data_IF_503377692707
#
_entry.id   IF_503377692707
#
_cell.length_a   1.000
_cell.length_b   1.000
_cell.length_c   1.000
_cell.angle_alpha   90.00
_cell.angle_beta   90.00
_cell.angle_gamma   90.00
#
_symmetry.space_group_name_H-M   'P 1'
#
loop_
_entity.id
_entity.type
_entity.pdbx_description
1 polymer ?
#
# COMPACT_ATOMS: atom_id res chain seq x y z
N UNK A 1 -16.09 0.67 -101.55
CA UNK A 1 -17.38 0.94 -100.67
C UNK A 1 -17.07 0.62 -99.40
N UNK A 2 -17.23 1.28 -98.55
CA UNK A 2 -17.29 1.38 -96.98
C UNK A 2 -18.47 1.20 -96.25
N UNK A 3 -18.83 -0.82 -95.97
CA UNK A 3 -19.53 -0.62 -95.49
C UNK A 3 -20.04 -0.16 -93.99
N UNK A 4 -21.26 0.32 -94.00
CA UNK A 4 -21.63 0.87 -92.51
C UNK A 4 -21.41 0.53 -91.38
N UNK A 5 -22.18 -1.12 -91.28
CA UNK A 5 -21.87 -1.91 -90.33
C UNK A 5 -20.54 -1.95 -89.53
N UNK A 6 -19.42 -2.17 -90.46
CA UNK A 6 -17.78 -3.04 -90.11
C UNK A 6 -17.35 -1.14 -90.23
N UNK A 7 -17.58 -0.28 -89.86
CA UNK A 7 -17.58 1.01 -89.26
C UNK A 7 -17.63 1.19 -87.62
N UNK A 8 -19.19 0.50 -87.13
CA UNK A 8 -19.01 0.99 -86.00
C UNK A 8 -18.69 -0.19 -85.09
N UNK A 9 -18.41 -1.55 -86.00
CA UNK A 9 -17.68 -2.61 -85.13
C UNK A 9 -16.31 -2.40 -84.76
N UNK A 10 -15.67 -1.85 -85.96
CA UNK A 10 -14.24 -1.37 -86.07
C UNK A 10 -14.20 0.06 -84.68
N UNK A 11 -14.81 0.74 -84.47
CA UNK A 11 -15.19 1.57 -83.44
C UNK A 11 -15.19 1.02 -82.23
N UNK A 12 -16.24 0.20 -81.86
CA UNK A 12 -16.27 -0.43 -80.92
C UNK A 12 -15.33 -1.48 -80.49
N UNK A 13 -14.46 -1.46 -81.18
CA UNK A 13 -12.98 -2.39 -80.92
C UNK A 13 -11.81 -1.66 -80.73
N UNK A 14 -11.95 -0.34 -81.21
CA UNK A 14 -10.98 0.58 -80.85
C UNK A 14 -10.55 1.82 -79.86
N UNK A 15 -11.83 2.10 -79.83
CA UNK A 15 -12.26 3.15 -78.72
C UNK A 15 -13.25 3.13 -77.62
N UNK A 16 -12.80 3.65 -76.58
CA UNK A 16 -13.39 3.05 -75.02
C UNK A 16 -15.11 4.05 -75.35
N UNK A 17 -15.81 3.37 -74.77
CA UNK A 17 -17.35 3.93 -75.05
C UNK A 17 -17.33 4.70 -73.52
N UNK A 18 -17.81 6.51 -73.85
CA UNK A 18 -18.56 7.40 -72.74
C UNK A 18 -19.49 6.63 -71.93
N UNK A 19 -19.97 5.38 -72.03
CA UNK A 19 -20.95 4.74 -71.15
C UNK A 19 -20.33 3.94 -70.63
N UNK A 20 -19.06 3.71 -70.53
CA UNK A 20 -18.33 2.92 -70.16
C UNK A 20 -17.80 1.24 -70.82
N UNK A 21 -16.68 0.99 -70.34
CA UNK A 21 -16.06 0.00 -71.57
C UNK A 21 -14.86 -0.84 -70.54
N UNK A 22 -14.50 -1.95 -70.52
CA UNK A 22 -13.42 -2.90 -69.86
C UNK A 22 -12.00 -2.81 -71.04
N UNK A 23 -11.08 -2.09 -70.18
CA UNK A 23 -9.74 -2.20 -71.14
C UNK A 23 -9.22 -3.22 -70.45
N UNK A 24 -8.33 -3.66 -71.03
CA UNK A 24 -7.32 -4.96 -70.68
C UNK A 24 -6.75 -5.52 -71.15
N UNK A 25 -6.00 -3.92 -71.12
CA UNK A 25 -4.03 -3.03 -70.72
C UNK A 25 -3.93 -2.14 -70.35
N UNK A 26 -2.85 -1.75 -69.60
CA UNK A 26 -2.38 -0.38 -69.22
C UNK A 26 -2.62 0.83 -69.96
N UNK A 27 -3.79 1.41 -68.83
CA UNK A 27 -4.19 2.68 -69.09
C UNK A 27 -2.75 3.65 -68.64
N UNK A 28 -2.33 4.22 -69.59
CA UNK A 28 -0.77 5.12 -69.87
C UNK A 28 -1.17 6.68 -69.69
N UNK A 29 -1.22 7.38 -68.81
CA UNK A 29 -1.70 8.84 -68.78
C UNK A 29 -0.28 9.47 -68.66
N UNK A 30 -0.06 10.57 -69.17
CA UNK A 30 0.98 11.44 -68.89
C UNK A 30 0.54 12.91 -68.58
N UNK A 31 0.53 13.14 -67.64
CA UNK A 31 -0.19 14.59 -67.12
C UNK A 31 -0.65 14.91 -66.12
N UNK A 32 0.18 16.04 -65.77
CA UNK A 32 0.32 16.40 -63.89
C UNK A 32 -0.83 16.39 -63.00
N UNK A 33 -2.84 16.44 -63.74
CA UNK A 33 -3.74 16.18 -62.89
C UNK A 33 -3.89 15.27 -64.17
N UNK A 34 -3.83 13.88 -64.08
CA UNK A 34 -4.16 12.72 -64.40
C UNK A 34 -5.78 12.05 -64.73
N UNK A 35 -6.43 12.42 -63.99
CA UNK A 35 -7.33 11.93 -64.12
C UNK A 35 -8.01 12.60 -62.86
N UNK A 36 -9.69 12.78 -62.89
CA UNK A 36 -10.57 13.50 -62.34
C UNK A 36 -11.55 12.38 -62.60
N UNK A 37 -12.32 12.14 -60.83
CA UNK A 37 -13.57 11.89 -60.82
C UNK A 37 -14.26 12.73 -59.98
N UNK A 38 -15.07 13.21 -60.77
CA UNK A 38 -16.54 14.46 -59.75
C UNK A 38 -17.77 14.10 -60.08
N UNK A 39 -18.81 15.16 -59.50
CA UNK A 39 -19.92 15.75 -59.50
C UNK A 39 -20.39 17.07 -59.69
N UNK A 40 -20.83 17.72 -59.35
CA UNK A 40 -21.62 19.22 -59.72
C UNK A 40 -20.95 19.72 -58.31
N UNK A 41 -20.60 18.94 -56.95
CA UNK A 41 -20.08 19.66 -55.69
C UNK A 41 -18.20 19.45 -55.81
N UNK A 42 -18.04 18.57 -56.28
CA UNK A 42 -16.43 17.95 -56.04
C UNK A 42 -15.95 17.40 -57.14
N UNK A 43 -14.62 17.65 -57.24
CA UNK A 43 -13.74 16.82 -58.11
C UNK A 43 -12.88 16.09 -57.03
N UNK A 44 -12.22 14.71 -56.97
CA UNK A 44 -10.90 14.60 -56.94
C UNK A 44 -10.26 14.20 -58.11
N UNK A 45 -9.40 15.11 -57.89
CA UNK A 45 -7.84 14.90 -58.90
C UNK A 45 -6.96 14.31 -58.27
N UNK A 46 -6.27 13.24 -59.30
CA UNK A 46 -4.92 11.99 -59.61
C UNK A 46 -4.23 13.40 -59.84
N UNK A 47 -3.04 13.99 -58.66
CA UNK A 47 -1.98 14.52 -59.23
C UNK A 47 -1.15 14.32 -59.27
N UNK A 48 0.18 14.14 -60.38
CA UNK A 48 1.53 14.08 -60.08
C UNK A 48 2.07 15.08 -59.95
N UNK A 49 2.67 15.32 -58.89
CA UNK A 49 3.28 17.24 -58.86
C UNK A 49 4.72 16.24 -58.04
N UNK A 50 5.97 17.37 -57.83
CA UNK A 50 6.83 16.83 -57.12
C UNK A 50 7.59 15.66 -57.11
N UNK A 51 8.00 15.06 -56.01
CA UNK A 51 7.89 13.55 -55.91
C UNK A 51 6.36 12.12 -55.65
N UNK A 52 5.12 13.04 -55.43
CA UNK A 52 4.02 12.56 -55.21
C UNK A 52 3.09 11.93 -55.97
N UNK A 53 2.53 11.26 -55.95
CA UNK A 53 0.56 11.15 -56.41
C UNK A 53 -0.06 11.33 -55.17
N UNK A 54 -0.47 12.58 -55.48
CA UNK A 54 -1.99 13.42 -54.63
C UNK A 54 -2.99 13.00 -55.21
N UNK A 55 -4.00 12.55 -54.10
CA UNK A 55 -5.33 12.79 -53.83
C UNK A 55 -5.76 14.31 -53.90
N UNK A 56 -6.57 14.87 -54.45
CA UNK A 56 -6.44 16.52 -54.06
C UNK A 56 -8.29 16.67 -54.98
N UNK A 57 -8.88 17.15 -53.78
CA UNK A 57 -10.21 17.81 -54.07
C UNK A 57 -10.26 19.05 -54.48
N UNK A 58 -10.87 19.32 -55.51
CA UNK A 58 -11.41 20.89 -55.42
C UNK A 58 -12.19 21.75 -54.32
N UNK A 59 -11.96 23.07 -54.75
CA UNK A 59 -12.64 23.78 -53.95
C UNK A 59 -14.80 23.35 -54.09
N UNK A 60 -15.61 23.54 -53.23
CA UNK A 60 -16.79 23.17 -53.57
C UNK A 60 -17.31 23.99 -54.84
N UNK A 61 -18.33 23.35 -55.00
CA UNK A 61 -18.97 23.93 -56.86
C UNK A 61 -18.59 23.99 -57.77
N UNK A 62 -16.87 23.00 -57.67
CA UNK A 62 -16.06 23.56 -59.01
C UNK A 62 -15.65 22.07 -59.76
N UNK A 63 -16.73 20.71 -59.13
CA UNK A 63 -16.00 19.40 -59.63
C UNK A 63 -15.39 19.22 -60.84
N UNK A 64 -16.34 20.05 -62.22
CA UNK A 64 -15.98 19.57 -63.38
C UNK A 64 -14.62 20.35 -63.77
N UNK A 65 -14.55 21.89 -63.86
CA UNK A 65 -13.56 22.35 -64.43
C UNK A 65 -12.63 23.36 -63.15
N UNK A 66 -12.86 22.79 -61.82
CA UNK A 66 -12.06 23.71 -61.06
C UNK A 66 -10.58 22.90 -60.85
N UNK A 67 -10.14 24.05 -60.08
CA UNK A 67 -8.49 23.94 -60.16
C UNK A 67 -8.43 22.94 -58.76
N UNK A 68 -6.95 22.60 -58.34
CA UNK A 68 -6.90 21.77 -57.32
C UNK A 68 -7.18 23.29 -55.73
N UNK A 69 -8.11 22.28 -55.00
CA UNK A 69 -8.27 23.15 -53.90
C UNK A 69 -7.27 22.74 -52.45
N UNK A 70 -7.54 23.51 -51.72
CA UNK A 70 -6.14 23.36 -50.62
C UNK A 70 -5.98 22.71 -49.71
N UNK A 71 -6.63 21.38 -50.35
CA UNK A 71 -6.56 20.59 -48.75
C UNK A 71 -6.00 19.31 -49.87
N UNK A 72 -4.74 18.43 -49.30
CA UNK A 72 -4.14 17.72 -49.73
C UNK A 72 -4.14 16.04 -48.59
N UNK A 73 -5.30 15.82 -48.66
CA UNK A 73 -5.71 14.45 -47.70
C UNK A 73 -4.93 13.42 -47.69
N UNK A 74 -4.53 12.77 -48.97
CA UNK A 74 -3.69 11.39 -49.10
C UNK A 74 -2.57 11.94 -50.14
N UNK A 75 -1.45 11.27 -50.00
CA UNK A 75 -0.36 11.49 -50.51
C UNK A 75 0.16 10.26 -50.51
N UNK A 76 1.40 9.77 -51.81
CA UNK A 76 2.12 8.97 -51.86
C UNK A 76 3.58 9.61 -52.09
N UNK A 77 4.73 9.28 -51.77
CA UNK A 77 5.82 9.38 -52.33
C UNK A 77 6.80 8.56 -53.25
N UNK A 78 6.82 8.87 -54.20
CA UNK A 78 7.07 7.74 -55.38
C UNK A 78 8.64 7.14 -54.74
N UNK A 79 9.17 8.18 -54.62
CA UNK A 79 11.09 7.75 -54.12
C UNK A 79 10.81 6.76 -53.16
N UNK A 80 10.30 6.62 -51.99
CA UNK A 80 10.29 6.22 -50.54
C UNK A 80 9.12 5.42 -50.53
N UNK A 81 8.35 5.36 -51.37
CA UNK A 81 6.84 4.83 -51.08
C UNK A 81 5.80 4.92 -49.63
N UNK A 82 6.71 6.09 -48.99
CA UNK A 82 5.46 6.99 -48.08
C UNK A 82 4.69 7.01 -47.54
N UNK A 83 3.35 6.83 -47.24
CA UNK A 83 2.10 7.80 -47.30
C UNK A 83 2.00 8.66 -46.11
N UNK A 84 1.15 9.80 -46.62
CA UNK A 84 0.99 10.88 -45.84
C UNK A 84 -0.62 11.06 -46.00
N UNK A 85 -1.18 10.90 -44.59
CA UNK A 85 -2.64 11.37 -44.62
C UNK A 85 -2.78 12.66 -43.29
N UNK A 86 -2.85 13.80 -43.96
CA UNK A 86 -3.28 14.92 -43.38
C UNK A 86 -4.38 15.48 -42.73
N UNK A 87 -4.95 14.96 -43.20
CA UNK A 87 -6.43 15.42 -42.57
C UNK A 87 -7.28 14.48 -41.58
N UNK A 88 -6.87 13.59 -41.31
CA UNK A 88 -7.04 11.79 -39.98
C UNK A 88 -7.63 10.98 -41.32
N UNK A 89 -7.50 10.10 -40.47
CA UNK A 89 -7.92 8.99 -41.32
C UNK A 89 -9.12 8.07 -39.92
N UNK A 90 -10.00 7.59 -40.41
CA UNK A 90 -10.57 6.32 -39.64
C UNK A 90 -10.13 5.57 -40.25
N UNK A 91 -9.77 4.37 -39.31
CA UNK A 91 -9.50 3.16 -39.77
C UNK A 91 -10.52 2.11 -38.95
N UNK A 92 -11.63 1.23 -39.93
CA UNK A 92 -12.30 0.45 -39.26
C UNK A 92 -11.51 -1.09 -38.95
N UNK A 93 -11.78 -1.91 -37.99
CA UNK A 93 -10.91 -3.02 -37.41
C UNK A 93 -9.35 -3.04 -36.53
N UNK A 94 -9.52 -1.23 -36.74
CA UNK A 94 -7.74 -1.44 -36.19
C UNK A 94 -6.64 -0.98 -36.89
N UNK A 95 -5.61 -0.94 -36.32
CA UNK A 95 -4.28 -0.58 -36.89
C UNK A 95 -3.40 -1.62 -36.61
N UNK A 96 -2.48 -1.66 -37.63
CA UNK A 96 -1.22 -2.96 -36.99
C UNK A 96 0.03 -2.37 -37.56
N UNK A 97 0.70 -2.02 -36.66
CA UNK A 97 2.42 -1.85 -37.35
C UNK A 97 3.46 -2.49 -37.59
N UNK A 98 3.44 -3.28 -38.30
CA UNK A 98 4.86 -4.36 -39.31
C UNK A 98 3.90 -5.55 -38.42
N UNK A 99 2.83 -5.97 -38.36
CA UNK A 99 2.36 -7.45 -38.04
C UNK A 99 1.13 -7.59 -38.69
N UNK A 100 0.13 -8.36 -37.94
CA UNK A 100 -1.34 -8.70 -37.99
C UNK A 100 -2.05 -8.16 -36.90
N UNK A 101 -3.39 -7.50 -36.52
CA UNK A 101 -3.71 -7.27 -35.90
C UNK A 101 -4.62 -8.16 -35.00
N UNK A 102 -4.41 -9.39 -34.22
CA UNK A 102 -4.76 -9.95 -33.45
C UNK A 102 -5.49 -9.36 -32.11
N UNK A 103 -5.35 -8.35 -31.68
CA UNK A 103 -6.21 -8.22 -30.86
C UNK A 103 -7.80 -7.48 -31.17
N UNK A 104 -7.80 -7.40 -32.66
CA UNK A 104 -9.31 -6.94 -33.11
C UNK A 104 -9.64 -5.44 -33.04
N UNK A 105 -10.72 -4.81 -33.79
CA UNK A 105 -11.10 -3.77 -33.53
C UNK A 105 -10.70 -3.09 -32.36
N UNK A 106 -10.99 -1.37 -32.68
CA UNK A 106 -10.61 -0.83 -31.80
C UNK A 106 -9.01 -0.78 -31.36
N UNK A 107 -7.98 -1.45 -31.60
CA UNK A 107 -6.54 -1.34 -31.38
C UNK A 107 -5.43 -1.51 -32.04
N UNK A 108 -4.45 -0.92 -31.60
CA UNK A 108 -3.66 -0.56 -32.26
C UNK A 108 -2.45 -1.43 -31.97
N UNK A 109 -1.74 -2.39 -32.57
CA UNK A 109 -0.86 -3.24 -32.32
C UNK A 109 0.42 -2.93 -33.04
N UNK A 110 1.50 -3.39 -31.93
CA UNK A 110 3.10 -3.05 -32.21
C UNK A 110 4.18 -4.03 -32.69
N UNK A 111 4.64 -4.25 -33.75
CA UNK A 111 5.82 -5.01 -33.86
C UNK A 111 5.24 -6.68 -33.47
N UNK A 112 4.63 -7.27 -32.87
CA UNK A 112 4.01 -8.43 -32.86
C UNK A 112 2.65 -8.60 -32.86
N UNK A 113 1.89 -9.20 -33.16
CA UNK A 113 0.45 -9.32 -33.34
C UNK A 113 -0.60 -8.96 -32.48
N UNK A 114 0.09 -9.00 -30.89
CA UNK A 114 -1.13 -9.61 -29.72
C UNK A 114 -0.47 -8.57 -28.48
N UNK A 115 0.48 -7.40 -28.77
CA UNK A 115 0.68 -6.84 -28.02
C UNK A 115 0.72 -5.46 -28.36
N UNK A 116 -0.08 -4.81 -27.41
CA UNK A 116 -0.31 -3.17 -28.32
C UNK A 116 -1.32 -2.63 -27.19
N UNK A 117 -1.84 -1.79 -27.89
CA UNK A 117 -3.42 -0.76 -26.89
C UNK A 117 -4.66 -1.23 -27.70
N UNK A 118 -5.84 -1.57 -26.88
CA UNK A 118 -6.90 -2.05 -26.81
C UNK A 118 -8.50 -0.95 -26.33
N UNK A 119 -9.18 -0.13 -26.92
CA UNK A 119 -10.30 0.12 -26.55
C UNK A 119 -11.08 -1.09 -25.90
N UNK A 120 -11.33 -1.44 -24.29
CA UNK A 120 -12.54 -2.19 -23.85
C UNK A 120 -13.45 -2.16 -23.22
N UNK A 121 -14.13 -0.61 -23.79
CA UNK A 121 -15.54 0.09 -23.45
C UNK A 121 -15.34 1.49 -23.97
N UNK A 122 -16.41 1.91 -23.38
CA UNK A 122 -16.67 3.48 -23.19
C UNK A 122 -15.44 4.30 -22.09
N UNK A 123 -14.64 5.00 -22.39
CA UNK A 123 -13.96 5.32 -21.16
C UNK A 123 -12.78 4.46 -20.67
N UNK A 124 -12.53 3.02 -21.68
CA UNK A 124 -11.48 2.33 -21.34
C UNK A 124 -10.42 1.87 -22.01
N UNK A 125 -9.32 2.70 -21.43
CA UNK A 125 -8.00 2.02 -22.11
C UNK A 125 -7.41 1.03 -21.87
N UNK A 126 -7.32 -0.63 -22.68
CA UNK A 126 -6.13 -1.69 -22.35
C UNK A 126 -4.97 -1.63 -22.58
N UNK A 127 -4.07 -1.97 -22.24
CA UNK A 127 -2.45 -2.42 -22.41
C UNK A 127 -2.09 -3.76 -22.11
N UNK A 128 -2.30 -4.65 -23.23
CA UNK A 128 -1.62 -5.78 -23.95
C UNK A 128 0.01 -6.03 -23.57
N UNK A 129 0.35 -7.19 -23.45
CA UNK A 129 1.61 -7.52 -23.94
C UNK A 129 1.59 -9.15 -24.12
N UNK A 130 1.89 -9.61 -25.01
CA UNK A 130 1.88 -11.05 -25.55
C UNK A 130 0.35 -11.50 -25.38
N UNK A 131 -0.41 -11.28 -25.54
CA UNK A 131 -1.86 -11.24 -25.46
C UNK A 131 -2.60 -11.15 -24.25
N UNK A 132 -1.93 -10.89 -22.88
CA UNK A 132 -2.13 -11.01 -21.96
C UNK A 132 -2.35 -9.37 -21.31
N UNK A 133 -3.56 -9.09 -20.96
CA UNK A 133 -3.77 -7.57 -19.93
C UNK A 133 -2.98 -7.56 -18.94
N UNK A 134 -2.23 -6.27 -19.41
CA UNK A 134 -1.16 -5.88 -18.59
C UNK A 134 -1.45 -4.72 -17.45
N UNK A 135 -2.15 -3.70 -18.22
CA UNK A 135 -3.05 -2.23 -17.49
C UNK A 135 -3.86 -1.82 -18.11
N UNK A 136 -4.81 -1.18 -17.40
CA UNK A 136 -5.90 -0.50 -18.56
C UNK A 136 -6.42 0.83 -17.15
N UNK A 137 -6.54 1.59 -17.89
CA UNK A 137 -6.99 3.23 -17.53
C UNK A 137 -8.43 2.87 -17.33
N UNK A 138 -9.30 3.02 -16.31
CA UNK A 138 -10.55 3.00 -16.19
C UNK A 138 -11.47 4.08 -15.43
N UNK A 139 -12.46 4.74 -15.84
CA UNK A 139 -12.92 5.70 -14.82
C UNK A 139 -13.09 6.29 -13.71
N UNK A 140 -12.67 5.43 -12.84
CA UNK A 140 -12.28 5.31 -11.40
C UNK A 140 -10.88 4.59 -10.86
N UNK A 141 -10.00 4.36 -11.91
CA UNK A 141 -8.49 3.13 -11.44
C UNK A 141 -7.51 3.20 -12.64
N UNK A 142 -6.51 2.54 -12.15
CA UNK A 142 -5.55 2.53 -13.22
C UNK A 142 -5.42 1.31 -12.74
N UNK A 143 -5.69 0.09 -13.50
CA UNK A 143 -5.16 -0.88 -12.73
C UNK A 143 -4.40 -1.99 -13.22
N UNK A 144 -3.37 -2.46 -12.50
CA UNK A 144 -2.14 -3.18 -13.01
C UNK A 144 -2.41 -4.46 -12.78
N UNK A 145 -2.59 -5.75 -14.19
CA UNK A 145 -2.71 -6.75 -13.83
C UNK A 145 -1.79 -7.75 -14.05
N UNK A 146 -0.37 -7.57 -14.00
CA UNK A 146 1.15 -7.92 -13.70
C UNK A 146 1.30 -7.16 -12.40
N UNK A 147 2.64 -7.80 -11.72
CA UNK A 147 2.90 -7.18 -10.83
C UNK A 147 4.39 -5.96 -11.07
N UNK A 148 3.58 -5.14 -10.27
CA UNK A 148 4.08 -3.50 -10.35
C UNK A 148 5.43 -3.75 -9.47
N UNK A 149 6.50 -3.45 -10.72
CA UNK A 149 8.06 -3.34 -10.32
C UNK A 149 8.51 -1.88 -10.04
N UNK A 150 8.89 -1.38 -9.26
CA UNK A 150 10.10 0.06 -9.55
C UNK A 150 11.31 -0.36 -9.62
N UNK A 151 11.72 -0.12 -10.95
CA UNK A 151 13.16 -0.06 -11.65
C UNK A 151 13.75 1.19 -11.33
N UNK A 152 15.00 1.44 -10.56
CA UNK A 152 15.79 2.85 -10.20
C UNK A 152 16.87 2.28 -11.26
N UNK A 153 16.80 3.41 -11.77
CA UNK A 153 18.42 3.66 -12.76
C UNK A 153 19.77 4.60 -12.38
N UNK A 154 19.11 5.72 -11.01
CA UNK A 154 20.01 6.45 -10.81
C UNK A 154 20.90 5.96 -9.29
N UNK A 155 21.90 6.84 -9.03
CA UNK A 155 22.98 6.29 -7.53
C UNK A 155 21.84 6.44 -6.60
N UNK A 156 20.30 6.96 -6.40
CA UNK A 156 19.89 7.19 -5.11
C UNK A 156 17.98 7.05 -5.89
N UNK A 157 17.39 6.16 -4.92
CA UNK A 157 16.11 6.09 -5.37
C UNK A 157 15.51 7.09 -5.23
N UNK A 158 14.19 7.51 -6.20
CA UNK A 158 13.61 8.76 -6.10
C UNK A 158 13.04 8.95 -4.30
N UNK A 159 12.92 10.17 -4.04
CA UNK A 159 12.60 10.61 -2.71
C UNK A 159 13.72 9.95 -1.53
N UNK A 160 14.59 10.12 -1.88
CA UNK A 160 16.00 9.95 -0.95
C UNK A 160 16.43 11.12 -1.01
N UNK A 161 16.81 11.13 0.55
CA UNK A 161 17.63 12.42 1.17
C UNK A 161 17.59 12.32 2.76
N UNK A 162 18.37 13.49 2.77
CA UNK A 162 18.22 14.19 4.46
C UNK A 162 16.51 14.15 5.24
N UNK A 163 16.70 13.23 6.62
CA UNK A 163 15.54 13.20 7.08
C UNK A 163 14.81 14.89 7.00
N UNK A 164 15.68 16.11 7.39
CA UNK A 164 15.09 17.20 7.44
C UNK A 164 13.81 17.64 6.06
N UNK A 165 14.79 17.20 4.63
CA UNK A 165 14.24 17.39 3.69
C UNK A 165 12.92 16.70 3.00
N UNK A 166 12.51 15.80 3.63
CA UNK A 166 11.28 14.96 3.49
C UNK A 166 9.98 15.76 3.20
N UNK A 167 9.59 16.52 4.36
CA UNK A 167 8.66 17.67 4.46
C UNK A 167 8.50 18.34 3.10
N UNK A 168 9.71 18.24 2.13
CA UNK A 168 9.42 19.24 0.96
C UNK A 168 9.31 18.26 0.03
N UNK A 169 9.88 17.30 -0.37
CA UNK A 169 10.33 16.22 -1.17
C UNK A 169 8.91 15.30 -1.64
N UNK A 170 8.47 15.70 -2.49
CA UNK A 170 7.13 15.21 -2.92
C UNK A 170 7.49 13.80 -4.10
N UNK A 171 8.93 13.71 -4.14
CA UNK A 171 9.31 12.41 -5.01
C UNK A 171 9.27 11.35 -4.30
N UNK A 172 8.63 10.18 -4.62
CA UNK A 172 8.69 8.55 -4.15
C UNK A 172 7.90 7.78 -4.78
N UNK A 173 8.32 6.83 -5.47
CA UNK A 173 7.44 5.53 -5.98
C UNK A 173 6.09 5.33 -5.74
N UNK A 174 5.94 5.45 -4.05
CA UNK A 174 4.38 6.23 -3.86
C UNK A 174 4.17 7.22 -2.95
N UNK A 175 3.84 8.08 -3.27
CA UNK A 175 3.72 9.22 -2.89
C UNK A 175 2.26 10.17 -2.88
N UNK A 176 1.80 10.21 -1.72
CA UNK A 176 0.26 11.15 -1.53
C UNK A 176 0.77 12.58 -1.01
N UNK A 177 0.11 13.04 -2.35
CA UNK A 177 0.52 14.48 -2.60
C UNK A 177 -0.51 15.32 -1.45
N UNK A 178 0.16 16.87 -0.70
CA UNK A 178 -0.89 17.52 -0.21
C UNK A 178 -2.02 17.76 0.01
N UNK A 179 -2.64 17.76 0.91
CA UNK A 179 -4.31 18.47 0.56
C UNK A 179 -4.51 18.80 1.81
N UNK A 180 -5.56 19.75 1.96
CA UNK A 180 -5.86 20.81 3.36
C UNK A 180 -6.76 19.75 4.11
N UNK A 181 -6.41 19.81 5.03
CA UNK A 181 -8.11 19.21 6.06
C UNK A 181 -8.10 19.97 7.44
N UNK A 182 -9.44 20.68 7.37
CA UNK A 182 -9.93 20.77 8.26
C UNK A 182 -10.27 20.29 9.81
N UNK A 183 -9.44 20.31 11.21
CA UNK A 183 -10.24 19.50 12.03
C UNK A 183 -11.74 19.58 12.31
N UNK A 184 -12.02 18.19 12.70
CA UNK A 184 -13.06 17.51 12.86
C UNK A 184 -13.19 16.65 13.86
N UNK A 185 -14.34 16.62 14.63
CA UNK A 185 -14.60 15.35 15.65
C UNK A 185 -14.65 14.21 15.53
N UNK A 186 -13.96 13.41 15.94
CA UNK A 186 -13.42 11.83 15.80
C UNK A 186 -12.06 11.76 14.95
N UNK A 187 -11.41 12.66 14.27
CA UNK A 187 -10.28 12.58 14.00
C UNK A 187 -10.42 12.35 12.11
N UNK A 188 -9.63 11.65 11.80
CA UNK A 188 -9.62 11.67 10.14
C UNK A 188 -8.20 10.68 9.59
N UNK A 189 -8.85 9.26 9.52
CA UNK A 189 -7.34 8.56 9.05
C UNK A 189 -7.14 8.25 7.61
N UNK A 190 -6.12 8.32 6.94
CA UNK A 190 -5.66 8.87 5.73
C UNK A 190 -4.42 7.11 5.53
N UNK A 191 -5.32 6.32 4.77
CA UNK A 191 -4.48 5.08 4.40
C UNK A 191 -3.27 5.59 3.43
N UNK A 192 -2.30 5.09 3.63
CA UNK A 192 -1.32 4.94 2.48
C UNK A 192 -1.17 3.82 1.71
N UNK A 193 -1.18 2.77 2.57
CA UNK A 193 -0.89 1.37 1.34
C UNK A 193 -2.31 0.62 2.48
N UNK A 194 -3.41 0.12 1.81
CA UNK A 194 -4.35 -0.73 2.30
C UNK A 194 -4.67 -2.28 1.57
N UNK A 195 -5.14 -3.31 2.31
CA UNK A 195 -5.11 -4.45 1.95
C UNK A 195 -6.32 -4.72 2.29
N UNK A 196 -7.34 -4.91 2.03
CA UNK A 196 -9.05 -5.84 1.72
C UNK A 196 -8.94 -7.38 1.75
N UNK A 197 -9.30 -7.87 2.68
CA UNK A 197 -9.33 -9.74 2.05
C UNK A 197 -10.85 -10.18 3.10
N UNK A 198 -10.95 -11.36 2.44
CA UNK A 198 -12.19 -12.24 2.48
C UNK A 198 -12.25 -13.38 2.42
N UNK A 199 -12.04 -14.42 3.48
CA UNK A 199 -11.61 -15.68 3.44
C UNK A 199 -12.92 -16.49 2.76
N UNK A 200 -12.58 -17.27 1.78
CA UNK A 200 -13.71 -18.18 1.01
C UNK A 200 -14.09 -19.19 1.46
N UNK A 201 -15.63 -19.67 2.65
CA UNK A 201 -15.83 -20.50 3.72
C UNK A 201 -15.69 -20.80 4.97
N UNK A 202 -14.46 -20.05 4.84
CA UNK A 202 -14.30 -19.84 6.79
C UNK A 202 -13.13 -18.66 7.06
N UNK A 203 -13.39 -17.65 7.98
CA UNK A 203 -13.12 -16.61 8.72
C UNK A 203 -13.79 -15.40 8.38
N UNK A 204 -13.17 -14.26 8.68
CA UNK A 204 -13.62 -13.00 8.83
C UNK A 204 -13.07 -11.94 7.55
N UNK A 205 -14.16 -11.22 6.55
CA UNK A 205 -13.41 -9.90 6.13
C UNK A 205 -12.57 -9.25 7.00
N UNK A 206 -11.76 -8.66 6.29
CA UNK A 206 -10.61 -7.59 7.08
C UNK A 206 -10.01 -6.65 6.16
N UNK A 207 -9.43 -5.14 7.02
CA UNK A 207 -8.65 -4.45 5.95
C UNK A 207 -7.49 -4.48 6.88
N UNK A 208 -6.21 -4.42 6.50
CA UNK A 208 -5.07 -3.82 7.48
C UNK A 208 -4.46 -2.87 6.41
N UNK A 209 -4.17 -1.98 7.25
CA UNK A 209 -3.24 -0.52 6.50
C UNK A 209 -2.40 0.06 7.72
N UNK A 210 -1.67 0.29 6.59
CA UNK A 210 -0.55 1.78 7.19
C UNK A 210 -1.11 3.11 6.55
N UNK A 211 -1.17 4.00 7.34
CA UNK A 211 -1.13 5.04 7.44
C UNK A 211 -0.89 5.89 8.40
N UNK A 212 -1.74 7.32 8.60
CA UNK A 212 -1.82 8.22 9.72
C UNK A 212 -3.53 8.62 9.90
N UNK A 213 -2.94 9.12 10.80
CA UNK A 213 -4.56 9.69 11.57
C UNK A 213 -4.24 11.54 12.16
N UNK A 214 -5.43 12.11 11.23
CA UNK A 214 -5.42 13.86 11.52
C UNK A 214 -6.37 13.66 12.47
N UNK A 215 -5.65 13.96 13.84
CA UNK A 215 -6.37 13.82 15.21
C UNK A 215 -7.64 15.46 14.94
N UNK A 216 -8.89 15.59 15.68
CA UNK A 216 -9.38 16.22 15.69
C UNK A 216 -9.05 17.89 16.30
N UNK A 217 -7.89 17.50 16.75
CA UNK A 217 -7.05 18.78 17.65
C UNK A 217 -5.62 19.32 17.05
N UNK A 218 -4.92 20.64 16.88
CA UNK A 218 -4.44 20.86 16.39
C UNK A 218 -2.31 19.78 16.68
N UNK A 219 -2.16 19.25 15.67
CA UNK A 219 -1.35 18.41 15.80
C UNK A 219 -0.67 18.16 14.92
N UNK A 220 0.45 17.36 14.99
CA UNK A 220 1.18 16.21 13.87
C UNK A 220 0.57 15.34 13.65
N UNK A 221 0.27 14.53 12.55
CA UNK A 221 -0.13 13.66 12.14
C UNK A 221 0.55 12.13 12.35
N UNK A 222 -0.43 11.52 13.03
CA UNK A 222 -0.23 10.16 14.01
C UNK A 222 0.17 9.08 13.30
N UNK A 223 1.10 8.68 12.73
CA UNK A 223 1.69 7.23 12.19
C UNK A 223 0.80 5.77 12.53
N UNK A 224 0.39 5.57 11.83
CA UNK A 224 -0.57 4.28 12.83
C UNK A 224 -0.34 2.80 11.06
N UNK A 225 -0.61 1.69 12.31
CA UNK A 225 -1.27 0.62 11.60
C UNK A 225 -2.09 0.20 11.71
N UNK A 226 -3.24 0.02 11.03
CA UNK A 226 -4.64 0.01 11.75
C UNK A 226 -5.17 -1.43 11.05
N UNK A 227 -5.99 -2.17 11.60
CA UNK A 227 -6.82 -3.50 11.29
C UNK A 227 -8.39 -3.58 11.50
N UNK A 228 -9.05 -3.82 10.75
CA UNK A 228 -10.44 -3.66 10.99
C UNK A 228 -11.19 -4.80 10.30
N UNK A 229 -12.15 -5.65 11.48
CA UNK A 229 -12.97 -6.91 11.28
C UNK A 229 -14.08 -6.34 10.92
N UNK A 230 -14.93 -7.78 10.16
CA UNK A 230 -16.20 -6.91 9.80
C UNK A 230 -17.16 -6.93 11.71
N UNK A 231 -16.76 -7.86 12.43
CA UNK A 231 -17.52 -7.57 13.44
C UNK A 231 -17.24 -6.32 14.54
N UNK A 232 -16.61 -5.49 14.18
CA UNK A 232 -16.31 -4.34 14.54
C UNK A 232 -14.70 -4.68 15.45
N UNK A 233 -14.16 -5.62 15.55
CA UNK A 233 -12.98 -5.74 15.90
C UNK A 233 -11.67 -4.86 15.10
N UNK A 234 -10.98 -4.38 15.95
CA UNK A 234 -10.52 -3.38 15.70
C UNK A 234 -9.22 -3.18 16.51
N UNK A 235 -7.62 -3.28 15.77
CA UNK A 235 -6.60 -2.87 16.30
C UNK A 235 -5.55 -1.46 15.63
N UNK A 236 -5.47 -0.55 16.46
CA UNK A 236 -4.50 0.68 16.26
C UNK A 236 -3.54 1.05 17.05
N UNK A 237 -2.18 0.29 16.23
CA UNK A 237 -0.59 0.57 16.84
C UNK A 237 -0.54 1.95 16.30
N UNK A 238 0.17 2.73 16.93
CA UNK A 238 0.46 4.38 16.83
C UNK A 238 1.66 4.81 17.53
N UNK A 239 2.55 5.55 16.82
CA UNK A 239 3.40 5.96 17.23
C UNK A 239 3.34 7.51 17.16
N UNK A 240 3.55 8.07 18.31
CA UNK A 240 3.10 9.39 18.70
C UNK A 240 4.44 10.26 18.70
N UNK A 241 3.80 11.27 17.45
CA UNK A 241 4.75 12.48 17.26
C UNK A 241 5.60 13.53 18.00
N UNK A 242 4.81 13.75 19.13
CA UNK A 242 5.08 14.61 20.11
C UNK A 242 5.64 13.98 21.44
N UNK A 243 5.87 13.16 21.74
CA UNK A 243 6.64 12.40 23.22
C UNK A 243 7.20 11.01 22.25
N UNK A 244 7.33 11.11 21.16
CA UNK A 244 8.05 9.72 20.75
C UNK A 244 7.49 8.26 20.88
N UNK A 245 6.39 8.24 22.11
CA UNK A 245 5.57 6.90 22.48
C UNK A 245 5.40 6.20 21.05
N UNK A 246 5.36 4.71 21.44
CA UNK A 246 4.43 3.99 21.02
C UNK A 246 3.70 3.24 21.75
N UNK A 247 2.42 3.42 21.25
CA UNK A 247 0.87 2.59 21.92
C UNK A 247 0.74 1.59 20.76
N UNK A 248 1.06 0.41 21.82
CA UNK A 248 -0.12 -0.81 21.05
C UNK A 248 -1.58 -0.93 21.79
N UNK A 249 -2.09 -1.55 21.38
CA UNK A 249 -3.52 -2.00 21.71
C UNK A 249 -3.69 -3.37 22.88
N UNK A 250 -2.76 -4.03 22.44
CA UNK A 250 -2.77 -5.15 23.12
C UNK A 250 -0.98 -5.82 23.39
N UNK A 251 -1.14 -7.06 24.18
CA UNK A 251 0.41 -7.47 24.51
C UNK A 251 1.48 -6.61 23.73
N UNK A 252 3.05 -6.59 24.21
CA UNK A 252 4.12 -6.55 23.31
C UNK A 252 4.80 -8.00 23.57
N UNK A 253 5.03 -8.71 22.46
CA UNK A 253 5.66 -10.14 22.68
C UNK A 253 6.97 -10.29 21.86
N UNK A 254 7.72 -10.16 22.94
CA UNK A 254 9.45 -10.50 22.29
C UNK A 254 9.95 -11.71 22.73
N UNK A 255 10.22 -12.82 21.56
CA UNK A 255 10.22 -13.89 21.79
C UNK A 255 9.36 -14.94 22.96
N UNK A 256 10.19 -15.48 24.24
CA UNK A 256 9.33 -15.58 25.29
C UNK A 256 8.68 -14.93 25.94
N UNK A 257 9.04 -13.56 26.28
CA UNK A 257 8.49 -12.76 26.94
C UNK A 257 7.58 -11.59 26.54
N UNK A 258 6.86 -11.47 27.32
CA UNK A 258 5.60 -10.90 27.06
C UNK A 258 5.62 -8.86 28.21
N UNK A 259 5.41 -7.83 27.08
CA UNK A 259 4.65 -7.02 28.30
C UNK A 259 3.23 -6.85 28.08
N UNK A 260 2.75 -7.20 29.17
CA UNK A 260 1.43 -7.14 29.26
C UNK A 260 0.45 -5.71 29.07
N UNK A 261 -0.82 -5.75 28.79
CA UNK A 261 -1.26 -4.38 28.77
C UNK A 261 -1.78 -3.95 29.89
N UNK A 262 -1.52 -4.82 31.50
CA UNK A 262 -1.78 -4.48 32.72
C UNK A 262 0.23 -3.41 33.19
N UNK A 263 1.15 -3.83 32.58
CA UNK A 263 2.40 -3.24 32.73
C UNK A 263 2.89 -4.33 32.94
N UNK A 264 2.50 -5.60 33.69
CA UNK A 264 3.55 -6.46 34.17
C UNK A 264 4.14 -7.04 33.03
N UNK A 265 5.21 -7.82 33.32
CA UNK A 265 6.25 -8.53 32.56
C UNK A 265 6.39 -10.31 32.48
N UNK A 266 6.37 -10.85 31.66
CA UNK A 266 6.31 -11.95 31.68
C UNK A 266 7.64 -12.79 30.89
N UNK A 267 8.40 -13.07 31.83
CA UNK A 267 9.44 -13.79 30.86
C UNK A 267 10.91 -14.62 31.91
N UNK A 268 11.71 -15.42 31.02
CA UNK A 268 11.71 -16.72 31.84
C UNK A 268 12.93 -16.37 32.50
N UNK A 269 13.39 -15.00 32.75
CA UNK A 269 13.99 -14.39 33.74
C UNK A 269 13.75 -14.45 35.30
N UNK A 270 12.63 -14.30 35.61
CA UNK A 270 11.68 -14.48 36.94
C UNK A 270 10.77 -15.55 36.96
N UNK A 271 11.21 -16.64 35.76
CA UNK A 271 10.27 -17.55 35.91
C UNK A 271 8.73 -17.46 35.89
N UNK A 272 8.75 -16.65 35.32
CA UNK A 272 7.19 -16.24 35.06
C UNK A 272 6.86 -15.08 34.98
N UNK A 273 5.90 -14.21 35.89
CA UNK A 273 5.17 -12.72 35.92
C UNK A 273 6.26 -12.16 36.75
N UNK A 274 6.94 -10.89 36.98
CA UNK A 274 7.42 -10.07 37.07
C UNK A 274 6.83 -9.61 38.94
N UNK A 275 5.84 -9.76 38.71
CA UNK A 275 4.75 -9.08 39.70
C UNK A 275 4.90 -10.62 40.91
N UNK A 276 4.75 -11.30 40.25
CA UNK A 276 4.96 -13.03 41.29
C UNK A 276 5.89 -13.14 41.85
N UNK A 277 7.08 -12.69 40.59
CA UNK A 277 8.74 -12.92 41.31
C UNK A 277 8.71 -11.69 42.47
N UNK A 278 8.72 -10.77 42.68
CA UNK A 278 8.62 -9.39 43.17
C UNK A 278 8.00 -10.00 44.74
N UNK A 279 6.80 -10.36 44.77
CA UNK A 279 5.84 -10.87 45.66
C UNK A 279 6.79 -11.30 46.24
N UNK A 280 7.26 -12.97 45.94
CA UNK A 280 7.36 -13.98 46.76
C UNK A 280 8.79 -13.76 47.12
N UNK A 281 9.89 -13.14 46.39
CA UNK A 281 11.35 -12.96 46.32
C UNK A 281 11.64 -11.92 46.86
N UNK A 282 11.31 -10.77 47.42
CA UNK A 282 11.76 -9.47 47.94
C UNK A 282 10.97 -8.92 49.67
N UNK A 283 11.87 -8.41 49.99
CA UNK A 283 10.89 -7.98 50.97
C UNK A 283 10.75 -9.00 52.16
N UNK A 284 10.58 -8.46 53.46
CA UNK A 284 9.82 -9.32 54.33
C UNK A 284 8.98 -9.95 54.40
N UNK A 285 8.59 -11.27 54.52
CA UNK A 285 7.33 -12.03 54.07
C UNK A 285 6.25 -11.75 55.27
N UNK A 286 6.78 -12.54 56.36
CA UNK A 286 6.65 -12.76 57.61
C UNK A 286 7.25 -12.53 58.56
N UNK A 287 6.64 -12.01 59.59
CA UNK A 287 7.60 -11.80 61.09
C UNK A 287 6.70 -12.92 61.89
N UNK A 288 7.78 -13.70 62.78
CA UNK A 288 7.28 -14.28 63.83
C UNK A 288 8.50 -14.17 65.18
N UNK A 289 7.76 -14.63 66.35
CA UNK A 289 8.79 -15.04 67.30
C UNK A 289 8.93 -16.66 67.31
N UNK A 290 10.37 -17.00 67.14
CA UNK A 290 10.67 -17.95 67.63
C UNK A 290 10.68 -18.52 68.83
N UNK A 291 11.40 -20.17 68.82
CA UNK A 291 11.40 -20.79 70.12
C UNK A 291 11.26 -19.82 71.31
N UNK A 292 10.58 -20.34 72.07
CA UNK A 292 11.17 -19.39 73.66
C UNK A 292 12.16 -19.91 74.55
N UNK A 293 12.89 -19.41 75.31
CA UNK A 293 13.81 -19.40 76.15
C UNK A 293 13.39 -19.00 77.34
N UNK A 294 13.59 -19.46 78.52
CA UNK A 294 13.90 -19.42 80.09
C UNK A 294 14.78 -18.98 80.75
N UNK A 295 15.28 -17.33 80.76
CA UNK A 295 16.22 -16.87 81.88
C UNK A 295 15.94 -17.00 83.39
N UNK A 296 16.39 -18.34 84.07
CA UNK A 296 16.28 -18.65 85.06
C UNK A 296 17.67 -17.98 86.19
N UNK A 297 17.24 -16.52 87.09
CA UNK A 297 18.30 -15.71 87.71
C UNK A 297 18.77 -16.91 88.87
N UNK A 298 18.51 -17.97 89.43
CA UNK A 298 18.97 -18.75 90.13
C UNK A 298 18.84 -18.99 91.72
N UNK A 299 17.56 -18.31 92.18
CA UNK A 299 17.04 -18.19 93.62
C UNK A 299 16.16 -17.09 93.65
N UNK A 300 15.22 -17.06 94.97
CA UNK A 300 14.01 -15.95 95.36
C UNK A 300 14.64 -15.22 95.86
N UNK A 301 15.99 -14.93 96.53
CA UNK A 301 16.40 -13.88 97.41
C UNK A 301 17.92 -13.54 96.85
N UNK A 302 18.08 -12.95 95.30
CA UNK A 302 18.73 -12.60 94.52
C UNK A 302 18.42 -11.64 93.58
N UNK A 303 19.26 -10.10 93.59
CA UNK A 303 18.99 -9.48 93.03
C UNK A 303 19.33 -9.56 91.59
N UNK A 304 18.50 -9.17 90.58
CA UNK A 304 19.36 -9.41 89.22
C UNK A 304 18.68 -8.48 88.03
N UNK A 305 19.49 -8.75 87.39
CA UNK A 305 19.06 -8.10 85.86
C UNK A 305 19.12 -8.43 84.78
N UNK A 306 17.88 -8.89 83.82
CA UNK A 306 17.66 -9.95 82.84
C UNK A 306 17.57 -8.26 81.31
N UNK A 307 18.59 -8.12 80.45
CA UNK A 307 18.30 -7.40 79.65
C UNK A 307 18.39 -8.89 78.11
N UNK A 308 17.18 -8.53 77.64
CA UNK A 308 16.75 -9.80 76.25
C UNK A 308 18.02 -9.53 75.62
N UNK A 309 18.57 -10.54 74.93
CA UNK A 309 19.66 -10.29 73.76
C UNK A 309 19.43 -9.93 72.51
N UNK A 310 20.09 -9.32 71.71
CA UNK A 310 19.97 -8.47 70.45
C UNK A 310 18.73 -8.80 69.59
N UNK A 311 17.71 -8.49 68.94
CA UNK A 311 17.53 -9.04 68.14
C UNK A 311 15.42 -10.09 68.92
N UNK A 312 15.99 -10.00 70.24
CA UNK A 312 14.66 -10.70 71.20
C UNK A 312 14.34 -10.02 71.61
N UNK A 313 13.15 -10.42 72.18
CA UNK A 313 11.68 -9.77 73.04
C UNK A 313 11.08 -10.45 73.81
N UNK A 314 11.25 -9.83 75.31
CA UNK A 314 10.40 -10.52 76.47
C UNK A 314 9.01 -10.91 75.91
N UNK A 315 8.47 -12.35 75.96
CA UNK A 315 7.75 -12.71 75.78
C UNK A 315 6.28 -13.03 77.38
N UNK A 316 7.15 -13.26 78.54
CA UNK A 316 6.56 -13.71 79.78
C UNK A 316 7.89 -13.48 81.08
N UNK A 317 6.64 -13.38 81.60
CA UNK A 317 7.64 -13.37 83.37
C UNK A 317 7.14 -14.50 83.68
N UNK A 318 7.82 -15.29 85.03
CA UNK A 318 7.22 -16.41 85.73
C UNK A 318 7.33 -15.89 87.41
N UNK A 319 6.24 -15.87 87.62
CA UNK A 319 5.75 -15.18 89.02
C UNK A 319 6.18 -16.68 90.13
N UNK A 320 6.76 -16.38 91.13
CA UNK A 320 6.42 -17.65 91.97
C UNK A 320 5.75 -17.25 93.78
N UNK A 321 4.90 -17.68 93.98
CA UNK A 321 4.48 -17.92 95.48
C UNK A 321 5.71 -18.19 96.66
N UNK A 322 6.02 -17.12 97.29
CA UNK A 322 7.22 -16.99 98.03
C UNK A 322 6.63 -17.07 99.61
N UNK A 323 5.11 -17.69 99.87
CA UNK A 323 4.78 -17.13 101.09
C UNK A 323 3.29 -16.98 101.06
N UNK A 324 2.19 -16.91 102.14
CA UNK A 324 1.28 -16.78 102.18
C UNK A 324 0.19 -15.65 101.68
N UNK A 325 -0.31 -15.80 100.56
CA UNK A 325 -1.05 -15.17 99.39
C UNK A 325 -0.60 -13.81 98.89
N UNK A 326 0.54 -14.46 98.11
CA UNK A 326 1.30 -13.10 97.79
C UNK A 326 2.09 -14.06 96.16
N UNK A 327 1.78 -13.67 95.26
CA UNK A 327 3.02 -13.79 94.14
C UNK A 327 3.26 -12.82 93.70
N UNK A 328 4.39 -12.44 94.50
CA UNK A 328 5.63 -11.23 94.43
C UNK A 328 6.45 -11.34 94.14
N UNK A 329 7.36 -12.71 93.65
CA UNK A 329 8.46 -12.78 93.41
C UNK A 329 8.56 -12.93 91.92
N UNK A 330 9.37 -12.56 91.02
CA UNK A 330 9.57 -12.87 89.66
C UNK A 330 10.73 -13.61 89.73
N UNK A 331 10.51 -14.91 89.50
CA UNK A 331 11.21 -16.35 89.58
C UNK A 331 12.51 -16.44 88.20
N UNK A 332 11.79 -15.63 87.16
CA UNK A 332 12.43 -15.38 85.77
C UNK A 332 11.89 -15.22 84.60
N UNK A 333 12.17 -14.72 83.91
CA UNK A 333 11.64 -14.22 82.40
C UNK A 333 11.78 -15.36 81.13
N UNK A 334 10.88 -15.04 80.18
CA UNK A 334 10.74 -16.10 79.16
C UNK A 334 10.86 -14.65 77.84
N UNK A 335 12.00 -15.26 77.01
CA UNK A 335 12.00 -14.33 75.58
C UNK A 335 12.04 -15.16 74.42
N UNK A 336 12.03 -14.54 73.30
CA UNK A 336 12.04 -15.16 72.14
C UNK A 336 12.87 -14.67 71.06
N UNK A 337 13.68 -15.17 70.04
CA UNK A 337 13.87 -14.27 69.07
C UNK A 337 12.81 -13.49 68.19
N UNK A 338 12.64 -12.51 67.64
CA UNK A 338 12.27 -11.80 66.52
C UNK A 338 12.71 -12.49 65.37
N UNK A 339 12.34 -13.14 64.47
CA UNK A 339 12.76 -13.49 63.56
C UNK A 339 11.57 -13.11 62.29
N UNK A 340 12.12 -12.93 60.94
CA UNK A 340 11.88 -12.38 59.37
C UNK A 340 12.22 -13.73 58.49
N UNK A 341 10.86 -13.76 57.98
CA UNK A 341 10.97 -14.52 56.51
C UNK A 341 11.08 -13.61 55.50
N UNK A 342 12.82 -14.05 54.65
CA UNK A 342 12.80 -13.78 53.51
C UNK A 342 13.18 -14.95 52.14
N UNK A 343 12.42 -14.75 51.40
CA UNK A 343 13.36 -15.68 50.73
C UNK A 343 12.86 -17.31 50.87
N UNK A 344 11.31 -17.53 52.03
CA UNK A 344 11.29 -18.45 52.23
C UNK A 344 12.25 -19.12 53.19
N UNK A 345 13.24 -18.57 53.85
CA UNK A 345 14.18 -18.39 55.05
C UNK A 345 13.64 -17.73 56.18
N UNK A 346 13.70 -18.56 57.41
CA UNK A 346 13.52 -17.11 58.86
C UNK A 346 15.17 -17.11 59.14
N UNK A 347 14.97 -15.82 59.26
CA UNK A 347 16.23 -15.26 59.88
C UNK A 347 15.77 -14.21 61.07
N UNK A 348 16.99 -14.66 62.30
CA UNK A 348 16.81 -13.68 63.17
C UNK A 348 17.30 -12.54 62.88
N UNK A 349 16.22 -11.07 63.44
CA UNK A 349 16.38 -10.07 63.47
C UNK A 349 17.39 -9.33 64.01
N UNK A 350 18.56 -8.85 64.06
CA UNK A 350 19.75 -8.21 64.48
C UNK A 350 19.50 -7.02 65.38
N UNK A 351 19.33 -6.60 66.44
CA UNK A 351 19.36 -5.37 66.34
C UNK A 351 20.61 -4.43 66.02
N UNK A 352 20.36 -3.14 66.02
CA UNK A 352 21.88 -2.88 65.62
C UNK A 352 22.41 -1.73 67.26
#
# INVERSE_FOLDING_TARGET
MINPGNIYSDFDLRYVKKSGDLMTGELKIRGVNALRIFNEAFGLIFRRSEECLHLIPTSEGQGENGDIGPLRPFAINLRTGAISVSHGAKIDGGLALGTDNALGGNSITLGDNDTGIKQGGDGVLLFYSNGQLAFGLQPASADFYKRVAYIHQGITPDGSGAFADQLNNATAPFVQTWFAWNPAPGGHYVPIVKGLSVRNGQGYPGAVSFGYLLTEQQGFPVPCIHMRGDNGNEALWQFNPNDKSFFSPGPVIAGGATLASNGDINGAAWGGWLSAYLRNNTGVQDVRYGSEMFYNPGGNQVSWTFRSPSGHGLSGINVQETGSNSADNIGGVYYRPLQKLINGTWYNVASV
#
